data_IF_849294419481
#
_entry.id   IF_849294419481
#
_cell.length_a   1.000
_cell.length_b   1.000
_cell.length_c   1.000
_cell.angle_alpha   90.00
_cell.angle_beta   90.00
_cell.angle_gamma   90.00
#
_symmetry.space_group_name_H-M   'P 1'
#
loop_
_entity.id
_entity.type
_entity.pdbx_description
1 polymer ?
#
# COMPACT_ATOMS: atom_id res chain seq x y z
N UNK A 1 -8.09 11.20 -1.90
CA UNK A 1 -8.98 10.07 -1.82
C UNK A 1 -7.73 8.91 -1.68
N UNK A 2 -7.91 7.67 -1.45
CA UNK A 2 -6.90 6.66 -1.16
C UNK A 2 -6.34 5.93 -2.07
N UNK A 3 -6.89 6.12 -3.31
CA UNK A 3 -6.60 4.99 -4.23
C UNK A 3 -6.97 3.97 -4.25
N UNK A 4 -7.66 2.89 -3.05
CA UNK A 4 -7.85 2.05 -3.38
C UNK A 4 -9.20 1.86 -4.17
N UNK A 5 -9.70 0.33 -4.21
CA UNK A 5 -10.72 0.06 -5.38
C UNK A 5 -12.17 -0.12 -4.71
N UNK A 6 -13.22 0.52 -4.81
CA UNK A 6 -14.60 0.63 -4.66
C UNK A 6 -14.88 -0.99 -3.53
N UNK A 7 -14.38 -2.00 -4.25
CA UNK A 7 -14.19 -3.23 -2.71
C UNK A 7 -13.63 -3.11 -1.85
N UNK A 8 -12.72 -3.00 -2.46
CA UNK A 8 -11.81 -2.32 -0.76
C UNK A 8 -12.76 -1.53 0.40
N UNK A 9 -13.24 -0.47 -0.20
CA UNK A 9 -13.89 0.82 0.31
C UNK A 9 -15.05 0.05 1.08
N UNK A 10 -15.90 -0.92 0.08
CA UNK A 10 -16.72 -1.51 0.50
C UNK A 10 -16.93 -2.17 1.58
N UNK A 11 -15.82 -3.29 1.74
CA UNK A 11 -15.25 -4.35 2.91
C UNK A 11 -14.84 -2.98 4.08
N UNK A 12 -14.17 -2.28 4.04
CA UNK A 12 -14.05 -1.32 5.22
C UNK A 12 -14.98 -1.31 5.79
N UNK A 13 -16.42 -0.92 5.24
CA UNK A 13 -17.93 -0.06 5.98
C UNK A 13 -18.31 -1.41 6.59
N UNK A 14 -18.23 -2.94 5.68
CA UNK A 14 -18.76 -3.48 6.36
C UNK A 14 -18.04 -4.28 7.60
N UNK A 15 -16.93 -4.23 7.57
CA UNK A 15 -16.05 -4.21 8.86
C UNK A 15 -16.31 -3.13 10.06
N UNK A 16 -17.35 -2.12 9.46
CA UNK A 16 -17.24 -0.90 10.61
C UNK A 16 -16.26 -0.46 11.18
N UNK A 17 -15.04 -0.29 9.87
CA UNK A 17 -14.44 0.35 10.30
C UNK A 17 -14.46 2.14 9.54
N UNK A 18 -15.62 2.09 8.21
CA UNK A 18 -15.65 3.93 7.88
C UNK A 18 -17.23 3.80 7.97
N UNK A 19 -17.61 4.54 8.90
CA UNK A 19 -19.33 4.95 8.58
C UNK A 19 -19.51 5.55 7.08
N UNK A 20 -20.85 4.90 6.52
CA UNK A 20 -21.48 5.32 5.49
C UNK A 20 -22.84 5.95 5.58
N UNK A 21 -23.03 7.03 4.69
CA UNK A 21 -24.10 7.67 4.35
C UNK A 21 -25.29 6.81 3.26
N UNK A 22 -26.21 6.24 4.00
CA UNK A 22 -27.41 5.67 2.66
C UNK A 22 -28.07 6.27 2.32
N UNK A 23 -28.33 7.51 2.66
CA UNK A 23 -29.53 8.55 2.25
C UNK A 23 -29.55 8.75 0.88
N UNK A 24 -28.65 8.52 0.20
CA UNK A 24 -29.06 8.74 -1.08
C UNK A 24 -28.85 7.22 -1.95
N UNK A 25 -29.21 6.68 -0.87
CA UNK A 25 -28.92 4.93 -1.35
C UNK A 25 -28.23 3.65 -2.11
N UNK A 26 -26.69 5.21 -1.92
CA UNK A 26 -25.51 4.47 -2.07
C UNK A 26 -24.48 4.86 -0.97
N UNK A 27 -23.86 4.05 -1.08
CA UNK A 27 -22.54 3.79 0.05
C UNK A 27 -21.95 4.84 0.28
N UNK A 28 -21.94 6.08 0.96
CA UNK A 28 -21.36 7.34 0.66
C UNK A 28 -20.23 7.78 2.02
N UNK A 29 -18.91 7.43 2.04
CA UNK A 29 -18.19 7.59 2.97
C UNK A 29 -17.81 8.81 3.59
N UNK A 30 -17.75 9.03 4.59
CA UNK A 30 -17.43 10.87 4.89
C UNK A 30 -15.80 10.93 4.53
N UNK A 31 -15.42 11.93 4.43
CA UNK A 31 -14.18 12.21 4.10
C UNK A 31 -13.42 12.10 5.67
N UNK A 32 -14.12 12.97 6.27
CA UNK A 32 -13.33 13.04 7.39
C UNK A 32 -12.91 11.66 8.27
N UNK A 33 -13.84 10.43 7.87
CA UNK A 33 -13.38 8.95 8.41
C UNK A 33 -12.52 8.34 7.52
N UNK A 34 -12.36 8.80 5.78
CA UNK A 34 -11.59 8.20 5.14
C UNK A 34 -10.26 8.88 5.42
N UNK A 35 -10.05 10.21 5.89
CA UNK A 35 -8.96 11.04 6.48
C UNK A 35 -8.64 10.46 7.77
N UNK A 36 -9.21 10.13 8.49
CA UNK A 36 -8.82 9.09 10.09
C UNK A 36 -8.02 7.88 9.26
N UNK A 37 -9.41 7.07 8.78
CA UNK A 37 -8.76 5.87 8.44
C UNK A 37 -6.80 6.14 7.70
N UNK A 38 -6.82 6.52 7.02
CA UNK A 38 -5.39 6.91 6.40
C UNK A 38 -4.58 7.40 7.46
N UNK A 39 -4.73 8.03 8.51
CA UNK A 39 -3.99 8.35 9.72
C UNK A 39 -3.82 7.33 10.50
N UNK A 40 -4.40 6.58 10.73
CA UNK A 40 -4.82 5.36 11.38
C UNK A 40 -3.33 4.24 10.57
N UNK A 41 -3.71 4.04 9.16
CA UNK A 41 -3.31 3.29 8.55
C UNK A 41 -1.60 3.20 8.46
N UNK A 42 -1.11 4.50 8.34
CA UNK A 42 0.05 5.40 8.48
C UNK A 42 0.66 5.08 9.96
N UNK A 43 -0.18 5.55 10.80
CA UNK A 43 0.25 5.23 12.18
C UNK A 43 0.16 3.71 12.86
N UNK A 44 -0.12 2.78 12.05
CA UNK A 44 0.08 1.81 12.78
C UNK A 44 0.55 0.49 12.33
N UNK A 45 1.18 0.08 12.98
CA UNK A 45 1.48 -0.58 12.72
C UNK A 45 2.97 -0.84 13.39
N UNK A 46 2.48 -1.64 14.00
CA UNK A 46 3.60 -1.62 15.38
C UNK A 46 4.47 -2.98 14.78
N UNK A 47 4.43 -3.84 14.06
CA UNK A 47 5.05 -5.09 13.39
C UNK A 47 6.40 -4.08 12.70
N UNK A 48 5.81 -3.42 11.78
CA UNK A 48 6.67 -2.64 10.52
C UNK A 48 7.50 -1.67 11.45
N UNK A 49 6.97 -0.79 12.09
CA UNK A 49 7.97 0.25 12.87
C UNK A 49 8.88 -0.54 13.85
N UNK A 50 9.07 -2.21 14.48
CA UNK A 50 9.95 -2.71 15.00
C UNK A 50 10.75 -3.20 14.07
N UNK A 51 10.39 -3.54 12.84
CA UNK A 51 11.53 -4.20 12.00
C UNK A 51 12.37 -2.65 11.17
N UNK A 52 11.20 -2.03 10.93
CA UNK A 52 11.78 -0.46 9.86
C UNK A 52 13.18 0.06 11.05
N UNK A 53 13.10 -0.11 12.60
CA UNK A 53 14.12 0.29 13.28
C UNK A 53 15.44 -0.46 13.15
N UNK A 54 15.41 -1.78 12.30
CA UNK A 54 16.53 -3.08 12.30
C UNK A 54 17.32 -2.49 10.62
N UNK A 55 16.60 -2.20 10.05
CA UNK A 55 16.80 -1.32 8.77
C UNK A 55 16.95 0.17 8.43
N UNK A 56 18.26 0.47 7.27
CA UNK A 56 18.33 2.17 7.12
C UNK A 56 17.38 2.66 6.29
N UNK A 57 16.46 1.41 5.59
CA UNK A 57 15.33 2.40 5.39
C UNK A 57 14.56 3.58 6.36
N UNK A 58 14.09 4.68 5.97
CA UNK A 58 13.17 5.33 6.74
C UNK A 58 11.48 5.54 5.97
N UNK A 59 11.55 5.06 4.70
CA UNK A 59 10.15 5.82 4.26
C UNK A 59 9.98 3.70 4.18
N UNK A 60 8.41 3.55 4.57
CA UNK A 60 8.01 1.74 4.49
C UNK A 60 6.65 2.33 4.19
N UNK A 61 5.82 1.79 3.00
CA UNK A 61 4.94 1.77 2.21
C UNK A 61 4.35 0.10 2.21
N UNK A 62 3.19 0.14 2.97
CA UNK A 62 2.44 -1.05 2.92
C UNK A 62 1.56 -0.72 1.73
N UNK A 63 1.31 -1.81 1.42
CA UNK A 63 0.60 -2.09 0.00
C UNK A 63 -0.01 -3.38 -0.86
N UNK A 64 -0.50 -3.20 -1.95
CA UNK A 64 -0.98 -4.84 -2.63
C UNK A 64 -0.14 -4.74 -3.51
N UNK A 65 0.51 -6.51 -3.78
CA UNK A 65 0.74 -6.11 -5.78
C UNK A 65 0.39 -6.45 -6.23
N UNK A 66 0.09 -5.98 -7.61
CA UNK A 66 -0.77 -5.96 -8.46
C UNK A 66 -0.29 -6.24 -9.50
N UNK A 67 0.53 -6.57 -10.47
CA UNK A 67 1.56 -6.66 -11.41
C UNK A 67 2.79 -7.53 -10.98
N UNK A 68 2.81 -8.64 -11.74
CA UNK A 68 4.64 -9.32 -11.34
C UNK A 68 5.09 -9.53 -12.95
N UNK A 69 6.34 -9.19 -13.35
CA UNK A 69 6.39 -9.51 -15.06
C UNK A 69 7.72 -9.65 -14.71
N UNK A 70 8.01 -11.20 -14.90
CA UNK A 70 9.48 -11.63 -14.80
C UNK A 70 9.93 -12.15 -16.14
N UNK A 71 11.40 -12.47 -16.08
CA UNK A 71 11.94 -13.12 -17.12
C UNK A 71 13.11 -14.11 -16.10
N UNK A 72 14.10 -14.72 -17.10
CA UNK A 72 14.81 -15.42 -16.30
C UNK A 72 15.81 -14.67 -15.15
N UNK A 73 15.97 -13.61 -15.18
CA UNK A 73 16.90 -12.72 -14.64
C UNK A 73 16.06 -11.53 -13.78
N UNK A 74 15.28 -11.17 -13.98
CA UNK A 74 14.62 -9.80 -13.26
C UNK A 74 13.25 -10.16 -13.21
N UNK A 75 12.89 -9.44 -12.40
CA UNK A 75 11.31 -8.56 -12.32
C UNK A 75 10.89 -7.47 -11.91
N UNK A 76 9.97 -7.43 -12.38
CA UNK A 76 9.28 -5.59 -12.74
C UNK A 76 8.16 -6.03 -11.54
N UNK A 77 7.62 -5.50 -10.37
CA UNK A 77 6.84 -5.84 -9.77
C UNK A 77 6.37 -4.25 -9.59
N UNK A 78 5.00 -4.28 -9.45
CA UNK A 78 3.87 -3.14 -8.89
C UNK A 78 3.62 -3.67 -8.49
N UNK A 79 2.93 -2.18 -7.22
CA UNK A 79 2.43 -2.40 -6.40
C UNK A 79 1.47 -1.07 -5.85
N UNK A 80 0.52 -1.10 -5.36
CA UNK A 80 -0.31 -0.07 -4.54
C UNK A 80 -0.22 0.16 -3.44
N UNK A 81 0.01 1.63 -2.75
CA UNK A 81 0.57 1.71 -1.52
C UNK A 81 -1.01 2.57 -1.19
N UNK A 82 -1.60 2.68 -0.50
CA UNK A 82 -2.94 3.98 -1.18
C UNK A 82 -2.88 4.50 -2.35
N UNK A 83 -2.53 5.64 -2.37
CA UNK A 83 -3.64 6.38 -3.81
C UNK A 83 -1.93 6.08 -4.59
N UNK A 84 -1.11 5.10 -4.28
CA UNK A 84 0.22 5.64 -5.33
C UNK A 84 0.44 4.46 -5.93
N UNK A 85 1.12 4.48 -7.14
CA UNK A 85 1.59 3.07 -8.05
C UNK A 85 2.94 3.23 -7.60
N UNK A 86 3.15 2.32 -7.34
CA UNK A 86 4.63 1.81 -7.10
C UNK A 86 5.35 0.73 -8.15
N UNK A 87 6.77 1.25 -8.66
CA UNK A 87 7.51 -0.02 -9.26
C UNK A 87 8.34 -0.15 -8.50
N UNK A 88 8.82 -1.77 -8.23
CA UNK A 88 10.01 -2.20 -8.19
C UNK A 88 10.72 -2.97 -8.85
N UNK A 89 11.91 -2.86 -9.59
CA UNK A 89 12.54 -3.98 -10.12
C UNK A 89 13.74 -4.80 -9.43
N UNK A 90 13.81 -5.99 -9.30
CA UNK A 90 14.59 -6.91 -8.84
C UNK A 90 14.77 -8.38 -9.21
N UNK A 91 15.86 -8.99 -9.10
CA UNK A 91 15.91 -10.52 -9.72
C UNK A 91 14.76 -11.21 -9.41
N UNK A 92 14.15 -11.93 -10.34
CA UNK A 92 13.57 -13.29 -10.24
C UNK A 92 13.45 -14.03 -9.45
N UNK A 93 14.94 -14.11 -8.85
CA UNK A 93 15.04 -15.23 -7.60
C UNK A 93 14.51 -14.29 -6.64
N UNK A 94 14.60 -13.37 -6.15
CA UNK A 94 14.20 -12.08 -5.03
C UNK A 94 13.01 -12.49 -4.94
N UNK A 95 11.94 -11.94 -6.11
CA UNK A 95 10.58 -12.08 -6.46
C UNK A 95 10.08 -13.32 -6.11
N UNK A 96 10.72 -14.41 -6.46
CA UNK A 96 10.17 -15.98 -6.12
C UNK A 96 10.38 -16.48 -4.34
N UNK A 97 11.64 -15.83 -3.72
CA UNK A 97 12.01 -16.17 -2.44
C UNK A 97 11.12 -15.17 -2.07
N UNK A 98 10.28 -14.01 -1.96
CA UNK A 98 9.44 -13.18 -1.42
C UNK A 98 7.81 -13.50 -1.84
N UNK A 99 8.17 -14.29 -2.25
CA UNK A 99 6.19 -15.23 -2.84
C UNK A 99 5.62 -13.64 -3.54
N UNK A 100 6.20 -13.17 -4.57
CA UNK A 100 5.01 -11.80 -4.93
C UNK A 100 4.43 -12.26 -5.94
N UNK A 101 3.35 -12.35 -5.68
CA UNK A 101 2.17 -12.85 -6.98
C UNK A 101 1.46 -11.20 -6.50
N UNK A 102 0.17 -11.01 -7.50
CA UNK A 102 -0.70 -10.09 -7.79
C UNK A 102 -1.58 -10.64 -6.48
N UNK A 103 -2.31 -9.52 -5.59
CA UNK A 103 -2.73 -9.85 -4.37
C UNK A 103 -2.63 -9.99 -3.01
N UNK A 104 -0.43 -10.39 -3.19
CA UNK A 104 0.01 -10.60 -2.31
C UNK A 104 0.65 -9.09 -1.44
N UNK A 105 0.25 -8.83 -0.08
CA UNK A 105 0.53 -7.68 0.90
C UNK A 105 2.37 -7.64 0.63
N UNK A 106 2.66 -6.71 0.51
CA UNK A 106 3.96 -6.87 0.62
C UNK A 106 3.87 -4.77 1.18
N UNK A 107 5.71 -4.76 1.58
CA UNK A 107 5.78 -3.50 1.82
C UNK A 107 7.59 -2.69 1.16
N UNK A 108 6.63 -1.66 0.59
CA UNK A 108 8.07 -0.82 0.33
C UNK A 108 9.13 -0.03 1.07
N UNK A 109 9.76 -0.71 0.71
CA UNK A 109 10.82 0.60 1.43
C UNK A 109 11.77 1.30 0.69
N UNK A 110 12.10 2.26 1.24
CA UNK A 110 12.66 3.72 0.10
C UNK A 110 13.94 4.17 0.89
N UNK A 111 15.04 4.19 1.06
CA UNK A 111 16.19 4.50 1.93
C UNK A 111 15.60 6.29 1.55
N UNK A 112 16.30 6.99 2.49
CA UNK A 112 15.88 8.15 2.26
C UNK A 112 16.77 9.16 1.57
N UNK A 113 17.93 8.44 1.14
CA UNK A 113 19.31 9.01 -0.21
C UNK A 113 18.11 8.65 -1.49
N UNK A 114 17.71 7.81 -1.43
CA UNK A 114 17.03 7.78 -2.71
C UNK A 114 15.53 8.50 -3.38
N UNK A 115 15.25 9.40 -2.43
CA UNK A 115 13.65 9.76 -2.53
C UNK A 115 14.24 11.14 -2.99
N UNK A 116 13.45 11.75 -4.21
CA UNK A 116 13.95 12.76 -4.92
C UNK A 116 12.39 13.49 -4.78
N UNK A 117 12.87 14.58 -3.92
CA UNK A 117 11.80 15.60 -3.84
C UNK A 117 11.62 16.81 -4.95
N UNK A 118 10.22 17.00 -5.63
CA UNK A 118 10.32 17.86 -6.82
C UNK A 118 9.25 18.87 -6.10
N UNK A 119 8.90 19.72 -6.93
CA UNK A 119 7.94 20.73 -7.08
C UNK A 119 7.08 20.99 -7.98
N UNK A 120 5.89 20.53 -7.99
CA UNK A 120 4.81 20.90 -9.13
C UNK A 120 4.72 21.86 -10.19
#
# INVERSE_FOLDING_TARGET
MLGVSDDTVRRWVEAGRLTSDTASGRTVVAADAVARLAVDLANHPDRERTRASSVSARNRLPGIVTHVVKDKVMAQVEMICGPYRLVSLMSSEAADELGLEPGVRAIASVKSTNVVVERP
#
